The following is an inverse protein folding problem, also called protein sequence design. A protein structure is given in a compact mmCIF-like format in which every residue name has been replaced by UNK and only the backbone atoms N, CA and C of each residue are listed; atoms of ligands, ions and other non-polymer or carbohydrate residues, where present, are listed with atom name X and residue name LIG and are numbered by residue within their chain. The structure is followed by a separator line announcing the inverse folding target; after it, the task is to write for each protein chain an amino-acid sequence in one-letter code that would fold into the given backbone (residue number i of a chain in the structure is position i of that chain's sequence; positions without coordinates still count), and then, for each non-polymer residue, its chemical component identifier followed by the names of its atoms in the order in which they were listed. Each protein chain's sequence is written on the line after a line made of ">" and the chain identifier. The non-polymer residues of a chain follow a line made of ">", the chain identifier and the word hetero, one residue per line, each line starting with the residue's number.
data_IF_567746680692
#
_entry.id   IF_567746680692
#
_cell.length_a   1.000
_cell.length_b   1.000
_cell.length_c   1.000
_cell.angle_alpha   90.00
_cell.angle_beta   90.00
_cell.angle_gamma   90.00
#
_symmetry.space_group_name_H-M   'P 1'
#
loop_
_entity.id
_entity.type
_entity.pdbx_description
1 polymer ?
#
# COMPACT_ATOMS: atom_id res chain seq x y z
N UNK A 1 -8.65 13.76 -20.46
CA UNK A 1 -8.19 12.95 -21.54
C UNK A 1 -8.46 11.46 -20.18
N UNK A 2 -8.89 10.65 -21.40
CA UNK A 2 -9.04 9.37 -20.71
C UNK A 2 -8.42 8.22 -21.66
N UNK A 3 -7.87 7.40 -21.15
CA UNK A 3 -7.17 6.24 -22.05
C UNK A 3 -8.31 5.15 -21.88
N UNK A 4 -8.93 3.89 -23.14
CA UNK A 4 -10.34 3.68 -23.22
C UNK A 4 -9.48 2.25 -23.62
N UNK A 5 -10.74 0.72 -23.81
CA UNK A 5 -9.87 -0.14 -24.63
C UNK A 5 -11.32 0.01 -25.75
N UNK A 6 -12.31 0.28 -25.11
CA UNK A 6 -13.65 1.02 -26.33
C UNK A 6 -14.14 1.66 -25.87
N UNK A 7 -15.21 2.63 -26.65
CA UNK A 7 -16.52 3.22 -26.22
C UNK A 7 -17.57 2.18 -27.20
N UNK A 8 -18.65 2.00 -25.88
CA UNK A 8 -19.65 1.10 -25.83
C UNK A 8 -20.64 1.83 -27.14
N UNK A 9 -21.55 1.32 -27.83
CA UNK A 9 -22.74 1.82 -28.68
C UNK A 9 -23.75 2.59 -27.64
N UNK A 10 -23.58 3.02 -26.41
CA UNK A 10 -24.26 4.15 -25.86
C UNK A 10 -23.22 5.35 -26.03
N UNK A 11 -21.93 5.07 -26.22
CA UNK A 11 -21.07 6.60 -25.97
C UNK A 11 -20.41 5.79 -24.46
N UNK A 12 -21.05 4.66 -23.91
CA UNK A 12 -20.11 5.61 -22.56
C UNK A 12 -18.43 4.35 -23.15
N UNK A 13 -17.50 4.97 -21.74
CA UNK A 13 -16.01 4.98 -22.34
C UNK A 13 -15.78 3.81 -21.04
N UNK A 14 -15.27 2.25 -21.71
CA UNK A 14 -14.26 1.12 -21.20
C UNK A 14 -12.88 1.52 -21.06
N UNK A 15 -12.38 1.89 -19.61
CA UNK A 15 -11.20 2.08 -19.71
C UNK A 15 -10.17 0.83 -19.59
N UNK A 16 -8.88 1.32 -19.58
CA UNK A 16 -7.90 0.13 -20.06
C UNK A 16 -7.36 -0.36 -18.28
N UNK A 17 -6.25 -0.93 -18.02
CA UNK A 17 -5.58 -1.40 -16.32
C UNK A 17 -5.65 -0.31 -15.37
N UNK A 18 -6.76 0.69 -15.26
CA UNK A 18 -6.80 1.26 -14.32
C UNK A 18 -8.41 2.05 -14.28
N UNK A 19 -8.84 2.79 -12.99
CA UNK A 19 -9.94 4.04 -13.34
C UNK A 19 -9.39 4.84 -12.70
N UNK A 20 -8.65 4.91 -11.73
CA UNK A 20 -8.21 6.10 -11.09
C UNK A 20 -9.61 7.13 -10.25
N UNK A 21 -9.07 8.44 -10.84
CA UNK A 21 -10.31 9.30 -10.77
C UNK A 21 -11.20 9.92 -12.38
N UNK A 22 -10.80 8.73 -13.35
CA UNK A 22 -11.59 8.70 -14.54
C UNK A 22 -12.98 9.26 -14.54
N UNK A 23 -13.48 8.56 -13.71
CA UNK A 23 -14.86 8.12 -13.77
C UNK A 23 -15.29 10.28 -13.30
N UNK A 24 -14.79 10.37 -12.26
CA UNK A 24 -14.82 11.98 -11.79
C UNK A 24 -14.49 12.79 -12.46
N UNK A 25 -13.38 12.47 -13.34
CA UNK A 25 -12.96 13.77 -14.47
C UNK A 25 -13.97 13.76 -15.18
N UNK A 26 -14.64 12.86 -16.14
CA UNK A 26 -15.42 12.57 -17.04
C UNK A 26 -16.59 13.26 -16.51
N UNK A 27 -17.21 12.94 -15.14
CA UNK A 27 -18.71 13.66 -14.67
C UNK A 27 -18.49 15.28 -14.97
N UNK A 28 -17.74 15.71 -14.40
CA UNK A 28 -17.24 17.32 -14.62
C UNK A 28 -16.49 18.18 -15.30
N UNK A 29 -15.93 17.19 -16.32
CA UNK A 29 -15.50 17.52 -17.43
C UNK A 29 -16.79 18.18 -18.38
N UNK A 30 -16.49 19.56 -19.18
CA UNK A 30 -16.89 20.11 -20.15
C UNK A 30 -17.36 19.06 -21.17
N UNK A 31 -15.66 18.90 -21.59
CA UNK A 31 -15.18 17.68 -22.50
C UNK A 31 -14.34 17.22 -22.19
N UNK A 32 -14.65 15.85 -23.27
CA UNK A 32 -13.63 14.48 -23.04
C UNK A 32 -13.22 14.33 -24.26
N UNK A 33 -11.65 14.26 -24.03
CA UNK A 33 -10.81 13.51 -24.83
C UNK A 33 -10.93 12.01 -24.49
N UNK A 34 -10.99 11.15 -25.91
CA UNK A 34 -10.91 9.70 -25.19
C UNK A 34 -9.36 8.98 -26.15
N UNK A 35 -8.57 8.59 -25.63
CA UNK A 35 -7.50 7.58 -26.28
C UNK A 35 -7.49 6.23 -26.17
N UNK A 36 -7.72 5.85 -27.12
CA UNK A 36 -8.32 4.35 -27.76
C UNK A 36 -6.95 3.38 -27.89
N UNK A 37 -6.33 3.05 -26.74
CA UNK A 37 -4.93 1.93 -26.35
C UNK A 37 -5.33 0.85 -27.29
N UNK A 38 -4.28 0.57 -28.05
CA UNK A 38 -4.35 -0.64 -28.81
C UNK A 38 -3.46 -1.16 -28.40
N UNK A 39 -2.88 -1.43 -26.99
CA UNK A 39 -1.61 -2.52 -26.23
C UNK A 39 -2.76 -2.92 -25.28
N UNK A 40 -4.41 -2.89 -24.96
CA UNK A 40 -5.05 -3.74 -24.34
C UNK A 40 -5.83 -4.46 -25.26
N UNK A 41 -6.40 -5.58 -24.71
CA UNK A 41 -7.60 -6.36 -25.36
C UNK A 41 -9.05 -5.21 -25.20
N UNK A 42 -9.67 -5.76 -26.06
CA UNK A 42 -11.02 -5.74 -25.43
C UNK A 42 -11.70 -6.48 -24.70
N UNK A 43 -10.73 -7.47 -24.21
CA UNK A 43 -11.52 -8.30 -23.15
C UNK A 43 -11.38 -7.69 -21.85
N UNK A 44 -10.69 -6.38 -21.64
CA UNK A 44 -10.90 -5.63 -20.55
C UNK A 44 -12.07 -5.61 -20.00
N UNK A 45 -13.01 -5.11 -21.00
CA UNK A 45 -14.74 -4.84 -20.99
C UNK A 45 -15.69 -5.63 -19.86
N UNK A 46 -16.11 -4.79 -19.14
CA UNK A 46 -16.58 -5.56 -17.69
C UNK A 46 -15.99 -6.18 -16.73
N UNK A 47 -14.68 -5.61 -16.91
CA UNK A 47 -13.60 -5.52 -15.44
C UNK A 47 -13.94 -4.85 -14.67
N UNK A 48 -14.22 -3.23 -14.85
CA UNK A 48 -14.63 -2.14 -14.26
C UNK A 48 -16.02 -2.59 -13.56
N UNK A 49 -15.98 -1.31 -11.94
CA UNK A 49 -17.27 -1.09 -11.29
C UNK A 49 -17.20 0.15 -11.00
N UNK A 50 -17.85 0.78 -12.13
CA UNK A 50 -17.70 2.39 -11.75
C UNK A 50 -18.68 2.66 -11.18
N UNK A 51 -18.75 2.75 -9.61
CA UNK A 51 -19.89 3.56 -8.86
C UNK A 51 -19.36 4.93 -8.60
N UNK A 52 -20.25 6.24 -8.51
CA UNK A 52 -20.19 7.71 -8.40
C UNK A 52 -20.86 7.83 -6.75
N UNK A 53 -20.55 7.96 -5.68
CA UNK A 53 -21.30 8.34 -4.79
C UNK A 53 -22.07 9.76 -5.15
N UNK A 54 -22.92 9.56 -4.64
CA UNK A 54 -24.02 11.39 -4.97
C UNK A 54 -23.48 12.60 -4.34
N UNK A 55 -23.46 13.88 -4.45
CA UNK A 55 -23.21 14.74 -3.87
C UNK A 55 -23.66 15.02 -2.21
N UNK A 56 -23.18 15.69 -1.33
CA UNK A 56 -23.17 16.30 -0.19
C UNK A 56 -24.05 17.44 -0.27
N UNK A 57 -24.46 17.64 0.81
CA UNK A 57 -24.51 16.69 1.79
C UNK A 57 -25.54 15.08 2.15
N UNK A 58 -26.34 15.05 0.87
CA UNK A 58 -27.35 14.08 0.96
C UNK A 58 -26.38 12.66 0.51
N UNK A 59 -25.28 12.41 0.83
CA UNK A 59 -24.78 11.31 0.04
C UNK A 59 -25.16 9.70 1.35
N UNK A 60 -25.75 8.78 0.58
CA UNK A 60 -25.74 7.77 1.26
C UNK A 60 -24.90 6.97 1.11
N UNK A 61 -24.52 6.39 2.23
CA UNK A 61 -23.67 4.97 2.93
C UNK A 61 -23.05 4.08 1.11
N UNK A 62 -22.14 3.59 1.06
CA UNK A 62 -21.92 3.00 -0.17
C UNK A 62 -21.94 1.75 0.27
N UNK A 63 -23.03 0.89 -0.72
CA UNK A 63 -23.25 -0.39 -0.37
C UNK A 63 -22.48 -1.71 -0.66
N UNK A 64 -21.36 -1.76 -0.61
CA UNK A 64 -20.23 -2.61 -0.51
C UNK A 64 -19.98 -3.48 0.23
N UNK A 65 -20.42 -4.56 0.35
CA UNK A 65 -20.47 -5.44 1.56
C UNK A 65 -19.18 -6.39 1.91
N UNK A 66 -18.73 -6.80 0.51
CA UNK A 66 -17.60 -7.87 -0.20
C UNK A 66 -16.60 -7.30 -0.76
N UNK A 67 -15.23 -7.83 -0.64
CA UNK A 67 -14.25 -7.45 -2.44
C UNK A 67 -14.91 -7.71 -3.44
N UNK A 68 -15.73 -9.10 -3.65
CA UNK A 68 -16.03 -9.15 -4.65
C UNK A 68 -17.45 -8.60 -5.82
N UNK A 69 -18.28 -7.82 -4.67
CA UNK A 69 -19.77 -7.40 -4.85
C UNK A 69 -19.48 -6.52 -6.16
N UNK A 70 -20.55 -6.09 -7.04
CA UNK A 70 -20.16 -4.88 -7.72
C UNK A 70 -21.07 -3.98 -7.86
N UNK A 71 -21.17 -2.97 -7.64
CA UNK A 71 -22.32 -2.24 -6.94
C UNK A 71 -22.39 -0.61 -8.28
N UNK A 72 -21.42 -0.46 -9.30
CA UNK A 72 -21.70 0.24 -10.50
C UNK A 72 -21.98 -0.34 -11.92
N UNK A 73 -22.10 0.48 -12.72
CA UNK A 73 -21.18 0.11 -13.78
C UNK A 73 -20.22 -0.27 -14.41
N UNK A 74 -20.13 -0.93 -15.53
CA UNK A 74 -18.95 -1.46 -16.30
C UNK A 74 -18.08 -0.68 -17.43
N UNK A 75 -18.79 0.54 -17.18
CA UNK A 75 -17.75 1.36 -18.22
C UNK A 75 -18.36 2.66 -17.13
N UNK A 76 -17.49 3.89 -17.55
CA UNK A 76 -17.61 5.34 -17.58
C UNK A 76 -18.95 5.70 -18.19
N UNK A 77 -19.63 6.47 -17.47
CA UNK A 77 -21.21 7.02 -18.32
C UNK A 77 -20.62 8.57 -19.04
N UNK A 78 -20.71 8.69 -20.10
CA UNK A 78 -20.11 10.22 -20.43
C UNK A 78 -21.39 10.56 -21.91
N UNK A 79 -21.26 11.56 -21.55
CA UNK A 79 -22.62 12.60 -22.82
C UNK A 79 -21.87 11.98 -23.95
N UNK A 80 -22.23 11.71 -24.87
CA UNK A 80 -21.61 11.57 -26.51
C UNK A 80 -21.24 12.31 -27.11
N UNK A 81 -22.13 13.67 -26.84
CA UNK A 81 -22.12 15.50 -27.18
C UNK A 81 -20.54 15.70 -26.68
N UNK A 82 -20.19 15.44 -25.44
CA UNK A 82 -19.03 15.97 -24.55
C UNK A 82 -17.59 15.46 -24.86
N UNK A 83 -17.81 14.38 -25.98
CA UNK A 83 -16.52 13.78 -26.73
C UNK A 83 -16.07 14.79 -27.74
N UNK A 84 -15.23 15.17 -27.33
CA UNK A 84 -14.34 16.24 -28.48
C UNK A 84 -13.36 15.95 -29.03
N UNK A 85 -12.70 14.99 -28.81
CA UNK A 85 -11.50 13.94 -29.84
C UNK A 85 -11.70 12.84 -29.10
N UNK A 86 -11.40 11.88 -30.52
CA UNK A 86 -10.71 10.56 -30.33
C UNK A 86 -9.50 10.50 -30.92
N UNK A 87 -8.44 9.83 -29.61
CA UNK A 87 -7.29 9.38 -30.48
C UNK A 87 -6.79 8.28 -30.15
N UNK A 88 -6.62 7.53 -31.81
CA UNK A 88 -6.07 6.15 -31.26
C UNK A 88 -4.62 5.87 -31.29
N UNK A 89 -3.86 5.50 -29.91
CA UNK A 89 -2.76 5.13 -29.91
C UNK A 89 -2.03 4.24 -30.10
N UNK A 90 -0.96 3.84 -29.72
CA UNK A 90 -0.41 2.35 -29.31
C UNK A 90 0.71 2.51 -28.05
N UNK A 91 0.39 3.71 -27.48
CA UNK A 91 1.52 4.19 -26.18
C UNK A 91 1.82 3.13 -25.18
N UNK A 92 2.82 2.62 -25.05
CA UNK A 92 3.11 1.46 -23.54
C UNK A 92 3.52 2.04 -22.45
N UNK A 93 2.44 1.75 -21.46
CA UNK A 93 2.49 2.42 -19.96
C UNK A 93 4.04 1.66 -19.78
N UNK A 94 4.51 2.34 -18.43
CA UNK A 94 5.73 2.15 -17.81
C UNK A 94 5.53 1.02 -17.08
N UNK A 95 6.57 -0.06 -16.96
CA UNK A 95 6.58 -1.41 -16.55
C UNK A 95 6.98 -0.85 -14.87
N UNK A 96 6.53 -1.97 -14.03
CA UNK A 96 6.79 -1.59 -12.69
C UNK A 96 8.39 -2.03 -12.81
N UNK A 97 9.18 -1.31 -11.54
CA UNK A 97 10.92 -1.08 -11.35
C UNK A 97 10.41 -2.31 -9.78
N UNK A 98 9.72 -3.28 -9.61
CA UNK A 98 9.87 -3.67 -8.74
C UNK A 98 10.61 -5.30 -8.56
N UNK A 99 11.79 -5.48 -8.10
CA UNK A 99 12.90 -6.24 -8.09
C UNK A 99 12.19 -7.59 -7.30
N UNK A 100 12.99 -8.59 -7.36
CA UNK A 100 12.88 -9.60 -6.76
C UNK A 100 13.35 -9.84 -5.26
N UNK A 101 12.23 -10.83 -4.33
CA UNK A 101 12.55 -10.98 -3.23
C UNK A 101 14.13 -11.38 -2.81
N UNK A 102 14.74 -10.73 -2.05
CA UNK A 102 15.94 -10.72 -1.80
C UNK A 102 15.86 -11.39 0.12
N UNK A 103 17.20 -11.81 0.68
CA UNK A 103 16.98 -12.53 2.02
C UNK A 103 16.39 -11.64 3.12
N UNK A 104 16.66 -10.27 3.20
CA UNK A 104 16.28 -9.53 3.92
C UNK A 104 14.55 -9.27 3.68
N UNK A 105 14.14 -9.09 2.80
CA UNK A 105 12.57 -9.11 2.13
C UNK A 105 11.86 -10.41 2.66
N UNK A 106 12.79 -11.49 2.27
CA UNK A 106 12.31 -12.85 2.77
C UNK A 106 11.76 -12.70 4.23
N UNK A 107 12.84 -12.24 4.91
CA UNK A 107 13.39 -12.53 6.45
C UNK A 107 11.57 -11.24 6.88
N UNK A 108 11.14 -9.96 6.08
CA UNK A 108 9.87 -9.46 6.53
C UNK A 108 8.99 -10.36 6.57
N UNK A 109 9.20 -11.15 5.23
CA UNK A 109 7.74 -11.99 5.16
C UNK A 109 7.52 -13.02 5.97
N UNK A 110 8.53 -13.79 6.44
CA UNK A 110 8.23 -14.89 7.31
C UNK A 110 8.33 -14.21 8.81
N UNK A 111 8.40 -13.17 9.36
CA UNK A 111 7.99 -12.35 10.43
C UNK A 111 6.41 -12.41 10.33
N UNK A 112 6.02 -11.79 9.55
CA UNK A 112 4.63 -11.39 9.38
C UNK A 112 3.87 -12.88 9.00
N UNK A 113 3.87 -13.75 8.01
CA UNK A 113 3.70 -15.24 8.04
C UNK A 113 3.40 -15.81 9.30
N UNK A 114 4.78 -15.72 10.54
CA UNK A 114 4.21 -16.15 11.46
C UNK A 114 3.42 -15.52 12.36
N UNK A 115 3.26 -13.97 12.50
CA UNK A 115 2.86 -13.26 13.08
C UNK A 115 0.98 -13.76 12.92
N UNK A 116 0.59 -13.81 11.34
CA UNK A 116 -0.34 -14.45 11.14
C UNK A 116 -1.10 -15.48 11.78
N UNK A 117 0.26 -16.42 11.37
CA UNK A 117 -0.45 -17.95 12.28
C UNK A 117 -0.74 -17.85 13.48
N UNK A 118 0.04 -17.10 13.83
CA UNK A 118 0.09 -16.81 15.95
C UNK A 118 -1.78 -16.35 15.73
N UNK A 119 -1.85 -15.19 15.07
CA UNK A 119 -3.27 -14.62 15.08
C UNK A 119 -4.47 -15.35 15.41
N UNK A 120 -4.30 -16.05 13.65
CA UNK A 120 -5.11 -17.51 13.30
C UNK A 120 -4.92 -18.75 14.50
N UNK A 121 -4.39 -18.72 15.05
CA UNK A 121 -4.18 -20.02 16.63
C UNK A 121 -4.66 -19.40 17.69
N UNK A 122 -4.61 -17.83 17.68
CA UNK A 122 -5.17 -17.30 18.96
C UNK A 122 -6.40 -16.85 18.58
N UNK A 123 -7.04 -17.48 17.44
CA UNK A 123 -8.81 -16.60 17.15
C UNK A 123 -9.01 -15.51 16.62
N UNK A 124 -7.70 -14.62 16.87
CA UNK A 124 -8.31 -13.26 16.29
C UNK A 124 -7.55 -12.89 14.99
N UNK A 125 -7.62 -14.02 14.28
CA UNK A 125 -7.73 -13.73 12.32
C UNK A 125 -8.52 -14.89 12.12
N UNK A 126 -9.54 -15.06 11.02
CA UNK A 126 -9.36 -16.09 10.35
C UNK A 126 -8.63 -16.84 9.63
N UNK A 127 -8.98 -17.79 9.13
CA UNK A 127 -8.00 -19.14 8.26
C UNK A 127 -7.27 -18.13 7.17
N UNK A 128 -8.07 -17.33 6.21
CA UNK A 128 -8.35 -16.66 5.45
C UNK A 128 -7.93 -15.37 5.78
N UNK A 129 -7.30 -14.80 6.76
CA UNK A 129 -7.10 -13.56 7.62
C UNK A 129 -8.27 -12.79 7.42
N UNK A 130 -8.47 -12.27 6.14
CA UNK A 130 -9.17 -10.88 5.56
C UNK A 130 -8.89 -10.74 4.33
N UNK A 131 -9.82 -9.40 4.03
CA UNK A 131 -9.41 -8.38 2.58
C UNK A 131 -7.24 -7.86 2.68
N UNK A 132 -6.38 -8.46 1.98
CA UNK A 132 -5.21 -7.52 2.26
C UNK A 132 -5.12 -6.44 1.37
N UNK A 133 -4.76 -5.43 2.13
CA UNK A 133 -4.15 -4.73 0.65
C UNK A 133 -2.72 -4.38 1.43
N UNK A 134 -2.33 -3.84 0.06
CA UNK A 134 -0.77 -4.12 0.10
C UNK A 134 -0.33 -2.89 -1.08
N UNK A 135 0.69 -1.68 -0.45
CA UNK A 135 1.23 -0.87 -1.10
C UNK A 135 2.26 -1.45 -1.88
N UNK A 136 2.73 -0.29 -2.88
CA UNK A 136 3.48 -0.43 -3.90
C UNK A 136 4.92 -1.02 -3.04
N UNK A 137 5.90 -1.35 -4.39
CA UNK A 137 7.32 -1.62 -4.50
C UNK A 137 7.74 -2.81 -3.57
N UNK A 138 9.04 -3.09 -4.00
CA UNK A 138 9.77 -4.32 -4.08
C UNK A 138 9.52 -4.95 -2.52
N UNK A 139 9.87 -4.09 -1.15
CA UNK A 139 9.49 -4.62 -0.13
C UNK A 139 8.04 -5.64 -0.01
N UNK A 140 6.67 -4.58 -0.57
CA UNK A 140 5.86 -4.89 -0.78
C UNK A 140 5.01 -6.32 -1.32
N UNK A 141 5.49 -6.17 -2.58
CA UNK A 141 5.48 -7.27 -3.48
C UNK A 141 6.62 -8.58 -2.72
N UNK A 142 7.45 -8.46 -2.25
CA UNK A 142 7.67 -9.61 -2.12
C UNK A 142 7.64 -10.31 -0.65
N UNK A 143 6.97 -9.52 0.39
CA UNK A 143 6.07 -9.85 1.54
C UNK A 143 5.18 -11.19 0.94
N UNK A 144 4.33 -10.24 -0.02
CA UNK A 144 3.08 -11.11 -0.56
C UNK A 144 3.47 -12.34 -1.29
N UNK A 145 4.43 -12.13 -1.95
CA UNK A 145 5.49 -13.51 -2.53
C UNK A 145 5.33 -14.70 -2.01
N UNK A 146 5.81 -14.41 -0.41
CA UNK A 146 6.18 -15.40 0.65
C UNK A 146 4.97 -15.66 1.05
N UNK A 147 3.92 -15.27 0.63
CA UNK A 147 2.30 -15.94 1.15
C UNK A 147 1.90 -16.93 0.06
N UNK A 148 2.80 -17.52 -1.55
CA UNK A 148 2.33 -18.53 -1.89
C UNK A 148 2.74 -19.21 -1.43
N UNK A 149 3.65 -19.82 -0.43
CA UNK A 149 3.91 -21.07 0.33
C UNK A 149 3.49 -21.57 1.78
N UNK A 150 2.79 -20.02 2.20
CA UNK A 150 2.27 -19.98 3.36
C UNK A 150 1.00 -20.99 3.50
N UNK A 151 0.97 -20.89 4.96
CA UNK A 151 -0.30 -22.48 4.89
C UNK A 151 -1.84 -21.56 5.35
N UNK A 152 -2.16 -20.40 4.49
CA UNK A 152 -3.16 -19.55 4.31
C UNK A 152 -3.68 -20.04 3.46
N UNK A 153 -5.27 -19.79 2.73
CA UNK A 153 -6.00 -20.31 1.71
C UNK A 153 -7.43 -19.33 1.48
N UNK A 154 -7.84 -18.78 0.51
CA UNK A 154 -8.76 -18.55 0.20
C UNK A 154 -8.93 -16.97 0.50
N UNK A 155 -7.41 -16.24 0.36
CA UNK A 155 -7.26 -14.92 0.33
C UNK A 155 -7.97 -14.72 -0.47
N UNK A 156 -8.24 -13.00 -0.52
CA UNK A 156 -9.13 -11.92 -1.06
C UNK A 156 -8.42 -10.80 -0.71
N UNK A 157 -8.39 -10.19 -1.31
CA UNK A 157 -7.71 -8.54 -1.99
C UNK A 157 -8.51 -7.21 -2.09
N UNK A 158 -8.43 -6.48 -1.49
CA UNK A 158 -9.10 -4.99 -1.46
C UNK A 158 -7.70 -4.18 -1.00
N UNK A 159 -7.64 -3.45 -2.75
CA UNK A 159 -6.07 -2.70 -2.38
C UNK A 159 -6.30 -1.60 -3.47
N UNK A 160 -5.54 -0.70 -3.52
CA UNK A 160 -5.56 0.23 -4.27
C UNK A 160 -5.00 -0.18 -6.00
N UNK A 161 -4.07 -1.09 -5.96
CA UNK A 161 -2.81 -1.23 -6.96
C UNK A 161 -2.77 -2.81 -6.82
N UNK A 162 -3.07 -3.56 -8.03
CA UNK A 162 -2.70 -5.10 -7.98
C UNK A 162 -1.08 -4.93 -8.92
N UNK A 163 -0.55 -5.51 -7.88
CA UNK A 163 0.98 -6.08 -8.77
C UNK A 163 1.36 -7.69 -8.94
N UNK A 164 2.25 -7.66 -9.25
CA UNK A 164 3.11 -8.95 -9.58
C UNK A 164 2.49 -10.14 -8.97
N UNK A 165 2.61 -10.01 -7.28
CA UNK A 165 2.43 -11.03 -6.44
C UNK A 165 0.65 -11.19 -6.76
N UNK A 166 -0.07 -10.42 -6.86
CA UNK A 166 -1.41 -10.74 -6.62
C UNK A 166 -1.62 -11.75 -8.10
N UNK A 167 -1.27 -11.50 -9.35
CA UNK A 167 -1.09 -12.52 -10.18
C UNK A 167 -0.29 -13.80 -9.82
N UNK A 168 1.07 -13.68 -8.83
CA UNK A 168 1.32 -15.15 -8.30
C UNK A 168 0.40 -15.91 -7.07
N UNK A 169 -0.06 -15.69 -6.78
CA UNK A 169 -1.05 -15.57 -5.82
C UNK A 169 -2.43 -16.29 -6.53
N UNK A 170 -2.76 -15.98 -7.80
CA UNK A 170 -3.76 -15.96 -8.26
C UNK A 170 -3.24 -17.67 -8.82
N UNK A 171 -1.92 -17.75 -9.57
CA UNK A 171 -1.16 -18.78 -10.48
C UNK A 171 -1.15 -19.86 -8.96
N UNK A 172 -0.95 -19.71 -8.12
CA UNK A 172 -0.33 -20.64 -6.86
C UNK A 172 -1.66 -21.32 -6.26
N UNK A 173 -3.19 -20.62 -6.94
CA UNK A 173 -4.44 -20.81 -5.80
C UNK A 173 -4.64 -20.38 -4.69
N UNK A 174 -3.48 -19.54 -4.37
CA UNK A 174 -3.79 -19.03 -2.68
C UNK A 174 -4.88 -17.66 -2.98
N UNK A 175 -5.31 -17.14 -4.03
CA UNK A 175 -5.57 -15.63 -3.85
C UNK A 175 -7.31 -15.96 -4.75
N UNK A 176 -8.43 -16.21 -3.81
CA UNK A 176 -9.98 -16.35 -4.27
C UNK A 176 -10.24 -15.19 -5.59
N UNK A 177 -10.00 -13.79 -4.91
CA UNK A 177 -10.54 -12.77 -5.83
C UNK A 177 -9.41 -11.46 -5.62
N UNK A 178 -9.42 -10.48 -6.02
CA UNK A 178 -8.78 -9.04 -6.00
C UNK A 178 -9.84 -7.78 -6.85
N UNK A 179 -9.71 -7.05 -5.86
CA UNK A 179 -10.32 -5.53 -6.08
C UNK A 179 -9.41 -4.52 -6.18
N UNK A 180 -9.29 -4.03 -6.69
CA UNK A 180 -8.45 -2.56 -7.31
C UNK A 180 -8.81 -1.38 -7.46
N UNK A 181 -8.21 -0.69 -7.92
CA UNK A 181 -8.30 1.02 -8.84
C UNK A 181 -7.65 0.76 -9.88
N UNK A 182 -6.14 -0.25 -10.11
CA UNK A 182 -5.34 -0.14 -11.33
C UNK A 182 -4.37 -1.16 -10.91
N UNK A 183 -3.91 -1.85 -12.27
CA UNK A 183 -2.96 -3.09 -12.46
C UNK A 183 -1.94 -2.68 -12.94
N UNK A 184 -0.88 -2.65 -12.03
CA UNK A 184 0.93 -2.28 -12.79
C UNK A 184 1.51 -3.32 -12.37
N UNK A 185 2.27 -3.82 -13.40
CA UNK A 185 3.06 -4.99 -13.41
C UNK A 185 4.38 -4.54 -13.91
N UNK A 186 5.43 -5.71 -13.79
CA UNK A 186 6.31 -5.45 -14.22
C UNK A 186 6.74 -6.12 -15.86
N UNK A 187 7.43 -5.67 -16.66
CA UNK A 187 7.26 -6.04 -18.29
C UNK A 187 6.84 -7.71 -18.47
N UNK A 188 7.79 -8.17 -17.58
CA UNK A 188 7.95 -9.95 -17.87
C UNK A 188 6.67 -10.26 -17.32
N UNK A 189 5.75 -9.78 -16.60
CA UNK A 189 4.56 -10.16 -15.83
C UNK A 189 3.06 -9.90 -16.26
N UNK A 190 3.53 -8.45 -17.12
CA UNK A 190 2.14 -7.18 -17.88
C UNK A 190 2.11 -8.40 -19.12
N UNK A 191 3.27 -9.24 -19.73
CA UNK A 191 2.97 -9.61 -20.93
C UNK A 191 2.31 -10.99 -20.82
N UNK A 192 2.83 -11.59 -19.50
CA UNK A 192 1.72 -12.98 -19.29
C UNK A 192 0.34 -12.22 -19.11
N UNK A 193 0.23 -11.72 -18.38
CA UNK A 193 -0.96 -11.30 -17.25
C UNK A 193 -2.18 -11.23 -18.65
N UNK A 194 -1.73 -9.67 -19.32
CA UNK A 194 -2.64 -9.80 -20.30
C UNK A 194 -2.30 -10.09 -21.78
N UNK A 195 -1.95 -11.10 -21.83
CA UNK A 195 -1.32 -12.15 -23.21
C UNK A 195 -2.87 -13.10 -22.80
N UNK A 196 -3.35 -13.68 -21.24
CA UNK A 196 -3.84 -14.38 -21.14
C UNK A 196 -4.86 -13.54 -20.35
N UNK A 197 -5.79 -12.67 -20.10
CA UNK A 197 -6.32 -12.15 -19.29
C UNK A 197 -7.73 -12.70 -19.02
N UNK A 198 -8.17 -13.33 -19.88
CA UNK A 198 -9.05 -14.32 -19.69
C UNK A 198 -9.03 -14.98 -18.63
N UNK A 199 -8.28 -15.49 -18.39
CA UNK A 199 -7.86 -16.52 -16.98
C UNK A 199 -8.09 -15.94 -15.76
N UNK A 200 -7.87 -14.32 -15.34
CA UNK A 200 -8.12 -13.74 -14.65
C UNK A 200 -9.14 -12.94 -14.25
N UNK A 201 -10.24 -12.48 -15.39
CA UNK A 201 -11.17 -11.62 -15.41
C UNK A 201 -11.92 -11.40 -14.57
N UNK A 202 -12.70 -13.09 -14.01
CA UNK A 202 -13.89 -12.96 -13.25
C UNK A 202 -13.93 -13.17 -12.11
N UNK A 203 -12.53 -13.23 -11.59
CA UNK A 203 -11.37 -12.86 -10.50
C UNK A 203 -11.01 -11.60 -9.87
N UNK A 204 -11.25 -10.56 -10.80
CA UNK A 204 -11.04 -9.51 -10.84
C UNK A 204 -11.46 -8.12 -10.41
N UNK A 205 -11.62 -6.96 -10.56
CA UNK A 205 -12.44 -6.13 -10.51
C UNK A 205 -11.38 -4.83 -9.84
N UNK A 206 -11.79 -3.67 -10.97
CA UNK A 206 -11.14 -2.39 -11.48
C UNK A 206 -12.64 -1.53 -10.50
N UNK A 207 -12.42 -0.32 -9.51
CA UNK A 207 -13.19 0.62 -9.01
C UNK A 207 -12.38 2.07 -8.90
N UNK A 208 -13.13 3.03 -9.31
CA UNK A 208 -13.31 4.38 -8.53
C UNK A 208 -11.70 4.17 -7.41
N UNK A 209 -10.77 5.30 -7.54
CA UNK A 209 -10.32 5.08 -6.87
C UNK A 209 -10.94 5.61 -5.25
N UNK A 210 -12.06 6.57 -5.50
CA UNK A 210 -13.13 7.30 -4.57
C UNK A 210 -13.58 5.83 -3.56
N UNK A 211 -13.43 4.87 -4.20
CA UNK A 211 -14.43 3.55 -3.70
C UNK A 211 -13.17 2.47 -2.97
N UNK A 212 -12.46 2.10 -4.04
CA UNK A 212 -11.16 1.38 -4.18
C UNK A 212 -10.14 2.12 -2.13
N UNK A 213 -10.14 3.04 -2.04
CA UNK A 213 -9.48 3.51 -1.11
C UNK A 213 -10.92 3.88 0.31
N UNK A 214 -11.84 4.11 0.08
CA UNK A 214 -12.57 4.67 0.64
C UNK A 214 -12.68 4.21 2.27
N UNK A 215 -12.72 4.99 3.06
CA UNK A 215 -12.46 4.95 4.53
C UNK A 215 -13.45 3.97 5.28
N UNK A 216 -14.95 4.25 4.64
CA UNK A 216 -15.74 3.58 5.04
C UNK A 216 -16.16 2.02 4.85
N UNK A 217 -15.38 1.80 3.43
CA UNK A 217 -15.69 0.30 2.98
C UNK A 217 -14.52 -0.47 3.39
N UNK A 218 -12.68 0.43 3.89
CA UNK A 218 -12.04 -0.38 3.79
C UNK A 218 -12.37 -0.95 5.54
N UNK A 219 -12.79 -0.05 6.87
CA UNK A 219 -13.54 -0.29 8.19
C UNK A 219 -14.19 -1.59 7.99
N UNK A 220 -15.38 -1.39 7.08
CA UNK A 220 -16.57 -2.31 7.14
C UNK A 220 -15.99 -3.92 6.69
N UNK A 221 -14.66 -3.30 6.20
CA UNK A 221 -14.57 -5.17 5.21
C UNK A 221 -13.05 -5.64 5.79
N UNK A 222 -12.94 -4.92 6.93
CA UNK A 222 -12.03 -5.55 8.28
C UNK A 222 -10.62 -5.50 7.24
N UNK A 223 -9.78 -4.67 6.69
CA UNK A 223 -9.08 -5.42 5.81
C UNK A 223 -7.47 -4.97 6.78
N UNK A 224 -6.76 -6.09 6.42
CA UNK A 224 -5.50 -5.88 6.62
C UNK A 224 -4.72 -5.31 5.75
N UNK A 225 -3.73 -3.97 6.22
CA UNK A 225 -2.92 -2.83 5.16
C UNK A 225 -1.54 -3.11 5.55
N UNK A 226 -0.89 -3.72 4.66
CA UNK A 226 0.08 -3.57 4.74
C UNK A 226 1.25 -2.56 4.07
N UNK A 227 1.99 -1.65 4.47
CA UNK A 227 2.64 -0.60 4.12
C UNK A 227 4.02 -0.33 4.15
N UNK A 228 4.34 0.31 3.43
CA UNK A 228 5.49 0.23 3.26
C UNK A 228 6.35 2.04 3.96
N UNK A 229 7.51 1.93 4.85
CA UNK A 229 7.68 3.17 5.46
C UNK A 229 8.91 3.36 4.85
N UNK A 230 9.64 5.01 4.91
CA UNK A 230 11.09 5.27 4.58
C UNK A 230 11.54 5.07 5.74
N UNK A 231 10.90 5.76 7.17
CA UNK A 231 11.59 5.23 8.85
C UNK A 231 10.62 5.58 9.11
N UNK A 232 10.27 5.13 10.18
CA UNK A 232 9.80 5.19 11.66
C UNK A 232 10.52 5.48 13.00
N UNK A 233 10.27 6.24 13.86
CA UNK A 233 10.40 6.29 14.96
C UNK A 233 10.41 5.33 16.29
N UNK A 234 11.33 5.18 16.83
CA UNK A 234 11.14 4.60 18.51
C UNK A 234 9.55 4.91 19.35
N UNK A 235 9.06 5.68 18.34
CA UNK A 235 7.15 5.39 19.51
C UNK A 235 6.38 5.13 18.41
N UNK A 236 6.93 4.76 17.21
CA UNK A 236 5.82 3.87 16.23
C UNK A 236 4.97 5.26 15.38
N UNK A 237 5.72 6.36 15.48
CA UNK A 237 5.61 7.31 14.00
C UNK A 237 6.21 6.94 12.85
N UNK A 238 5.30 7.09 12.01
CA UNK A 238 5.93 6.62 10.61
C UNK A 238 5.86 8.01 9.60
N UNK A 239 7.27 7.98 8.66
CA UNK A 239 7.26 8.37 7.75
C UNK A 239 7.32 8.10 6.46
N UNK A 240 6.50 8.00 5.03
CA UNK A 240 6.37 7.52 3.75
C UNK A 240 7.26 8.09 2.92
N UNK A 241 7.34 9.47 3.13
CA UNK A 241 6.95 10.70 1.92
C UNK A 241 8.31 11.75 1.62
N UNK A 242 8.86 12.06 2.82
CA UNK A 242 9.81 12.90 2.92
C UNK A 242 11.28 12.66 3.42
N UNK A 243 12.16 12.23 2.66
CA UNK A 243 13.37 12.24 2.72
C UNK A 243 14.87 13.26 2.94
N UNK A 244 14.80 13.28 4.82
CA UNK A 244 15.11 14.15 5.49
C UNK A 244 14.59 14.96 5.67
N UNK A 245 13.43 15.17 5.56
CA UNK A 245 12.27 15.85 6.48
C UNK A 245 11.58 16.77 5.16
N UNK A 246 12.12 16.56 4.10
CA UNK A 246 12.00 17.88 2.78
C UNK A 246 11.84 17.52 1.56
N UNK A 247 12.73 16.18 1.26
CA UNK A 247 12.48 15.70 -0.41
C UNK A 247 11.74 14.95 -0.52
N UNK A 248 10.67 15.15 -1.15
CA UNK A 248 9.59 14.35 -1.44
C UNK A 248 10.23 13.15 -2.33
N UNK A 249 9.99 11.81 -2.29
CA UNK A 249 10.24 10.77 -2.61
C UNK A 249 8.91 10.19 -3.27
N UNK A 250 7.99 10.30 -3.37
CA UNK A 250 6.63 9.89 -4.35
C UNK A 250 5.47 10.77 -4.15
N UNK A 251 4.96 10.48 -2.46
CA UNK A 251 3.65 11.00 -1.87
C UNK A 251 2.74 9.84 -0.78
N UNK A 252 2.26 10.09 -0.02
CA UNK A 252 1.01 9.51 0.88
C UNK A 252 0.36 8.72 0.29
N UNK A 253 -0.07 8.80 -1.20
CA UNK A 253 -0.95 7.66 -1.57
C UNK A 253 -1.99 7.55 -1.04
N UNK A 254 -2.41 6.35 -0.98
CA UNK A 254 -3.35 5.69 -0.18
C UNK A 254 -3.31 5.10 1.25
N UNK A 255 -2.01 5.48 1.72
CA UNK A 255 -1.33 4.70 2.89
C UNK A 255 -1.89 5.45 3.89
N UNK A 256 -2.61 6.39 4.04
CA UNK A 256 -3.24 6.90 5.23
C UNK A 256 -4.49 6.54 5.03
N UNK A 257 -5.51 6.47 3.96
CA UNK A 257 -6.53 5.97 3.61
C UNK A 257 -6.85 4.16 4.29
N UNK A 258 -5.70 3.85 4.13
CA UNK A 258 -5.76 2.25 4.44
C UNK A 258 -5.00 2.53 6.14
N UNK A 259 -3.86 2.93 6.53
CA UNK A 259 -3.09 2.53 7.67
C UNK A 259 -4.85 2.88 9.13
N UNK A 260 -5.40 4.04 8.91
CA UNK A 260 -6.26 4.49 9.66
C UNK A 260 -8.05 3.50 9.96
N UNK A 261 -7.63 3.01 8.47
CA UNK A 261 -9.07 2.24 8.10
C UNK A 261 -8.77 0.89 8.54
N UNK A 262 -7.79 0.32 8.38
CA UNK A 262 -7.27 -0.97 8.49
C UNK A 262 -8.01 -1.51 10.39
N UNK A 263 -8.10 -2.55 9.60
CA UNK A 263 -8.13 -3.87 11.20
C UNK A 263 -7.38 -3.90 11.75
N UNK A 264 -5.91 -3.99 10.96
CA UNK A 264 -4.55 -4.36 11.34
C UNK A 264 -3.66 -3.58 10.33
N UNK A 265 -3.20 -2.42 11.04
CA UNK A 265 -2.27 -1.34 9.75
C UNK A 265 -0.86 -1.53 10.35
N UNK A 266 -0.26 -1.98 9.37
CA UNK A 266 1.14 -3.00 9.48
C UNK A 266 2.20 -1.75 8.37
N UNK A 267 3.47 -1.48 9.13
CA UNK A 267 4.19 -1.20 8.38
C UNK A 267 5.53 -2.15 8.36
N UNK A 268 6.45 -1.68 6.77
CA UNK A 268 7.39 -2.58 6.35
C UNK A 268 8.25 -2.00 6.38
N UNK A 269 9.39 -2.48 6.78
CA UNK A 269 10.69 -1.45 5.77
C UNK A 269 12.00 -2.20 6.15
N UNK A 270 12.98 -2.19 5.48
CA UNK A 270 14.42 -2.63 6.03
C UNK A 270 14.98 -2.08 6.92
N UNK A 271 15.68 -2.59 8.19
CA UNK A 271 15.87 -1.77 9.35
C UNK A 271 17.40 -0.77 8.80
N UNK A 272 17.86 -0.80 7.92
CA UNK A 272 18.96 0.02 7.24
C UNK A 272 18.68 -0.22 5.78
N UNK A 273 19.38 1.05 5.05
CA UNK A 273 19.37 1.72 3.95
C UNK A 273 21.13 2.29 3.52
N UNK A 274 21.23 2.06 2.27
CA UNK A 274 22.54 2.63 1.91
C UNK A 274 23.87 2.22 2.60
N UNK A 275 23.90 1.04 2.45
CA UNK A 275 24.60 0.09 3.07
C UNK A 275 25.61 0.37 4.09
N UNK A 276 24.58 0.08 5.73
CA UNK A 276 24.73 0.52 7.05
C UNK A 276 24.48 1.95 7.10
N UNK A 277 24.75 3.22 5.86
CA UNK A 277 24.80 4.43 6.56
C UNK A 277 23.69 5.28 6.80
N UNK A 278 22.35 4.58 6.53
CA UNK A 278 21.29 5.20 7.01
C UNK A 278 20.49 3.69 8.03
N UNK A 279 19.78 4.86 9.21
CA UNK A 279 18.70 3.07 9.81
C UNK A 279 17.43 4.05 9.34
N UNK A 280 16.60 3.18 9.09
CA UNK A 280 15.18 3.51 8.99
C UNK A 280 14.60 3.25 10.78
N UNK A 281 15.19 3.23 11.57
CA UNK A 281 14.38 3.63 12.97
C UNK A 281 15.42 4.48 13.60
N UNK A 282 14.36 5.62 13.97
CA UNK A 282 15.34 6.55 13.85
C UNK A 282 14.69 7.31 15.90
N UNK A 283 15.46 8.05 16.03
CA UNK A 283 14.97 8.58 17.40
C UNK A 283 13.26 9.26 17.26
N UNK A 284 13.80 10.29 16.40
CA UNK A 284 12.53 10.77 15.82
C UNK A 284 12.36 11.02 14.44
N UNK A 285 11.15 10.56 14.06
CA UNK A 285 10.91 10.53 12.36
C UNK A 285 11.10 12.31 11.77
N UNK A 286 11.71 12.57 10.77
CA UNK A 286 11.97 13.91 9.88
C UNK A 286 10.46 14.06 9.38
N UNK A 287 9.72 13.66 8.90
CA UNK A 287 8.46 13.58 8.84
C UNK A 287 7.60 12.70 9.30
N UNK A 288 6.42 13.27 10.10
CA UNK A 288 5.09 12.47 9.79
C UNK A 288 3.82 12.36 9.14
N UNK A 289 3.59 10.91 8.31
CA UNK A 289 2.41 10.68 7.33
C UNK A 289 1.34 10.04 8.63
N UNK A 290 2.09 9.10 9.11
CA UNK A 290 0.94 8.24 10.19
C UNK A 290 1.77 8.24 11.72
N UNK A 291 0.60 8.48 12.46
CA UNK A 291 1.33 9.48 13.82
C UNK A 291 1.34 7.44 14.81
N UNK A 292 1.59 7.47 15.82
CA UNK A 292 1.15 6.26 16.88
C UNK A 292 0.43 5.77 16.91
N UNK A 293 -0.91 6.22 16.68
CA UNK A 293 -2.43 5.84 16.63
C UNK A 293 -3.08 5.20 15.51
N UNK A 294 -2.00 4.95 14.42
CA UNK A 294 -2.31 4.95 13.01
C UNK A 294 -1.44 3.20 12.95
N UNK A 295 -0.57 3.24 13.45
CA UNK A 295 0.23 2.14 13.50
C UNK A 295 0.08 1.31 14.68
N UNK A 296 -0.30 -0.30 14.32
CA UNK A 296 -0.27 -1.53 15.10
C UNK A 296 0.99 -2.43 15.17
N UNK A 297 1.23 -2.70 13.86
CA UNK A 297 2.62 -3.48 13.91
C UNK A 297 3.55 -3.00 12.79
N UNK A 298 5.09 -2.58 13.52
CA UNK A 298 6.00 -2.51 12.40
C UNK A 298 6.86 -3.78 12.01
N UNK A 299 7.60 -4.21 10.82
CA UNK A 299 8.79 -4.95 10.65
C UNK A 299 9.59 -4.69 9.78
N UNK A 300 10.67 -4.74 10.21
CA UNK A 300 12.14 -5.35 9.53
C UNK A 300 12.46 -6.64 9.35
N UNK A 301 13.64 -6.69 8.98
CA UNK A 301 14.13 -8.04 8.95
C UNK A 301 14.86 -8.50 9.58
N UNK A 302 14.59 -7.93 10.54
CA UNK A 302 15.30 -8.22 12.14
C UNK A 302 14.51 -8.65 13.06
N UNK A 303 13.21 -8.19 12.55
CA UNK A 303 11.80 -9.14 13.55
C UNK A 303 10.44 -7.92 13.31
N UNK A 304 9.42 -8.39 14.01
CA UNK A 304 8.30 -7.74 14.46
C UNK A 304 8.23 -7.14 15.95
N UNK A 305 7.06 -5.92 15.89
CA UNK A 305 7.17 -5.24 16.94
C UNK A 305 5.60 -5.20 17.12
N UNK A 306 4.86 -5.88 17.74
CA UNK A 306 3.16 -5.57 18.08
C UNK A 306 2.97 -4.34 19.06
N UNK A 307 2.57 -3.22 18.55
CA UNK A 307 2.18 -2.07 19.43
C UNK A 307 0.94 -1.87 19.89
N UNK A 308 -0.04 -3.18 19.43
CA UNK A 308 -1.18 -2.99 19.72
C UNK A 308 -1.75 -2.78 21.72
N UNK A 309 -2.06 -1.82 22.20
CA UNK A 309 -2.13 -1.46 23.49
C UNK A 309 -0.97 -1.18 24.36
N UNK A 310 -0.08 -0.68 23.94
CA UNK A 310 1.22 -0.12 24.44
C UNK A 310 1.04 1.22 24.53
N UNK A 311 1.65 1.74 25.67
CA UNK A 311 2.04 3.46 26.01
C UNK A 311 3.04 3.89 25.20
N UNK A 312 3.66 4.74 24.62
CA UNK A 312 4.80 5.03 24.21
C UNK A 312 6.41 4.80 24.43
N UNK A 313 6.57 4.76 25.63
CA UNK A 313 8.09 3.54 26.33
C UNK A 313 7.59 2.73 26.03
N UNK A 314 6.62 1.56 25.83
CA UNK A 314 6.77 0.22 25.76
C UNK A 314 6.69 0.12 24.04
N UNK A 315 5.77 1.16 23.60
CA UNK A 315 5.90 0.88 22.00
C UNK A 315 7.58 0.67 21.58
N UNK A 316 8.48 2.16 22.61
CA UNK A 316 10.05 2.53 22.31
C UNK A 316 10.41 1.08 22.33
N UNK A 317 10.20 0.09 23.79
CA UNK A 317 11.28 -1.06 23.81
C UNK A 317 10.94 -2.11 23.17
N UNK A 318 9.77 -2.28 22.85
CA UNK A 318 9.19 -3.52 21.59
C UNK A 318 9.69 -3.34 20.41
N UNK A 319 9.97 -1.80 19.62
CA UNK A 319 10.84 -1.42 18.73
C UNK A 319 11.78 -1.53 18.76
N UNK A 320 12.64 -0.68 19.37
CA UNK A 320 14.19 -0.74 19.74
C UNK A 320 14.60 -2.39 20.19
N UNK A 321 13.67 -3.71 20.42
CA UNK A 321 14.11 -4.73 20.78
C UNK A 321 14.01 -6.03 19.23
N UNK A 322 13.16 -5.41 18.86
CA UNK A 322 12.56 -6.09 17.72
C UNK A 322 12.83 -5.89 16.65
N UNK A 323 12.83 -4.59 15.92
CA UNK A 323 13.27 -3.85 14.86
C UNK A 323 14.13 -3.05 14.20
N UNK A 324 15.24 -2.79 15.35
CA UNK A 324 16.37 -2.03 15.11
C UNK A 324 18.23 -3.13 14.70
N UNK A 325 18.48 -2.41 13.43
CA UNK A 325 19.29 -3.01 13.20
C UNK A 325 20.53 -3.37 14.36
N UNK A 326 21.27 -4.18 14.43
CA UNK A 326 22.22 -4.34 15.65
C UNK A 326 23.43 -2.71 15.76
N UNK A 327 23.60 -2.57 14.64
CA UNK A 327 24.91 -1.37 14.65
C UNK A 327 24.11 -0.04 15.08
N UNK A 328 22.85 -0.01 15.22
CA UNK A 328 21.90 1.08 15.53
C UNK A 328 21.13 1.01 17.40
N UNK A 329 21.58 0.21 17.68
CA UNK A 329 20.61 -0.65 18.57
C UNK A 329 21.22 0.52 19.92
N UNK A 330 22.45 0.18 20.37
CA UNK A 330 23.07 0.90 21.53
C UNK A 330 23.14 2.10 21.38
N UNK A 331 22.68 2.75 20.35
CA UNK A 331 22.57 4.30 19.90
C UNK A 331 20.69 4.74 20.53
N UNK A 332 20.12 3.77 20.00
CA UNK A 332 18.83 3.97 20.35
C UNK A 332 18.70 3.85 21.78
N UNK A 333 19.53 2.96 21.91
CA UNK A 333 19.23 2.23 23.81
C UNK A 333 19.32 4.05 24.89
N UNK A 334 20.81 4.18 24.34
CA UNK A 334 21.17 5.34 25.06
C UNK A 334 20.47 6.36 25.06
N UNK A 335 19.99 7.13 23.70
CA UNK A 335 18.91 7.99 23.65
C UNK A 335 17.67 8.08 24.04
N UNK A 336 17.50 6.50 24.36
CA UNK A 336 15.95 6.50 25.14
C UNK A 336 15.99 6.14 26.26
N UNK A 337 17.22 5.84 27.21
CA UNK A 337 17.57 6.10 28.77
C UNK A 337 17.34 7.12 28.83
N UNK A 338 18.41 8.57 27.96
CA UNK A 338 19.02 9.70 28.47
C UNK A 338 17.66 10.71 28.24
N UNK A 339 17.00 10.21 27.59
CA UNK A 339 15.07 10.78 26.97
C UNK A 339 14.14 10.64 28.55
N UNK A 340 14.47 8.92 29.11
CA UNK A 340 13.39 9.16 29.94
C UNK A 340 13.94 9.38 31.57
N UNK A 341 15.29 9.75 31.51
CA UNK A 341 15.50 10.55 32.59
C UNK A 341 15.09 11.90 32.72
N UNK A 342 14.64 12.56 31.58
CA UNK A 342 13.76 13.86 31.58
C UNK A 342 12.52 13.61 31.85
N UNK A 343 12.04 12.48 31.75
CA UNK A 343 10.30 12.43 32.40
C UNK A 343 9.39 12.62 30.82
N UNK A 344 8.02 13.01 31.14
CA UNK A 344 7.18 12.74 30.33
C UNK A 344 6.67 11.31 29.90
N UNK A 345 5.45 11.67 29.04
CA UNK A 345 4.60 10.29 28.79
C UNK A 345 5.47 9.91 27.51
N UNK A 346 5.62 10.61 26.55
CA UNK A 346 6.81 10.39 25.44
C UNK A 346 8.19 11.01 25.94
N UNK A 347 8.78 10.13 26.25
CA UNK A 347 10.26 11.28 26.14
C UNK A 347 10.85 11.39 25.16
N UNK A 348 11.33 12.85 25.59
CA UNK A 348 12.67 13.40 24.44
C UNK A 348 13.94 13.63 24.47
N UNK A 349 15.00 13.88 24.23
CA UNK A 349 16.08 14.43 23.82
C UNK A 349 15.81 15.52 22.88
N UNK A 350 15.39 16.58 22.95
CA UNK A 350 14.82 17.52 21.87
C UNK A 350 15.99 18.06 20.88
N UNK A 351 17.12 18.44 21.93
CA UNK A 351 18.36 18.90 21.34
C UNK A 351 18.93 18.03 20.09
N UNK A 352 19.14 16.68 19.98
CA UNK A 352 19.33 15.25 19.66
C UNK A 352 18.60 14.74 18.49
N UNK A 353 16.45 15.22 18.93
CA UNK A 353 15.89 14.03 18.16
C UNK A 353 16.00 14.23 16.94
N UNK A 354 16.37 14.83 16.29
CA UNK A 354 16.78 14.96 14.64
C UNK A 354 18.13 14.95 14.13
N UNK A 355 19.20 14.76 15.45
CA UNK A 355 21.07 14.81 15.42
C UNK A 355 20.90 13.43 13.76
N UNK A 356 20.10 12.60 13.94
CA UNK A 356 20.70 11.24 12.82
C UNK A 356 20.64 11.74 11.06
N UNK A 357 19.87 12.51 11.06
CA UNK A 357 18.94 13.31 9.69
C UNK A 357 20.10 14.22 9.40
N UNK A 358 21.06 15.29 10.86
CA UNK A 358 21.71 16.43 10.38
C UNK A 358 23.11 15.50 10.33
N UNK A 359 23.29 14.65 11.06
CA UNK A 359 24.82 14.09 10.32
C UNK A 359 25.05 12.92 8.91
N UNK A 360 23.56 12.27 8.57
CA UNK A 360 23.30 11.90 7.43
C UNK A 360 23.93 13.16 6.61
N UNK A 361 23.00 14.01 6.38
CA UNK A 361 23.40 15.38 5.43
C UNK A 361 24.82 15.80 5.40
N UNK A 362 25.29 16.01 6.76
CA UNK A 362 26.83 16.24 6.68
C UNK A 362 27.67 15.74 6.54
N UNK A 363 27.79 13.97 6.35
CA UNK A 363 28.51 13.23 6.42
C UNK A 363 28.14 11.93 5.87
N UNK A 364 27.57 11.98 5.29
CA UNK A 364 26.50 10.55 4.95
C UNK A 364 26.47 9.81 5.49
N UNK A 365 25.89 9.70 6.91
CA UNK A 365 26.22 8.57 7.28
C UNK A 365 25.60 9.20 8.98
N UNK A 366 24.49 8.18 9.94
CA UNK A 366 23.81 8.63 10.55
C UNK A 366 24.20 8.70 12.18
N UNK A 367 25.40 7.70 12.26
CA UNK A 367 25.75 7.53 13.61
C UNK A 367 27.10 8.46 13.59
N UNK A 368 27.75 8.95 14.15
CA UNK A 368 28.54 10.14 14.70
C UNK A 368 29.57 8.79 14.50
N UNK A 369 30.97 9.59 14.00
CA UNK A 369 32.48 8.77 14.25
C UNK A 369 32.72 9.52 15.11
N UNK A 370 32.46 7.31 15.78
CA UNK A 370 33.41 7.29 17.42
C UNK A 370 34.93 7.88 17.66
#
# INVERSE_FOLDING_TARGET
>A
MIEAVAITEEGHIVPTASVGNSASLALFADQVIVEISLRYGTDLEGLHDIYIPADRPGRAPIPLVSPDQRIGATAIPVDPARIAAIVISDYRDSPSTVQPADGETQAIADHLIGFFAQEVEAGRLPRNLGPLQVGVGSIANAVMAGLVEAPFENLSMYSEVLQDSTFELFDAGKLDFASGSSIVLSAARGAQVFGDFARYKERLVLRPQEISNHPEVARRLGIIGINTALEFDIYGNVNSTHVGGTRMMNGIGGSGDFARSAHTSIFVTKSIAKDGAISSVVPMVSHVDHTEHDVDILVTEQGLADLRGLAPRERARAIIDNCVHPEYRAALEDYFARACERGGQTPHVLEEALSWHINQERRGHMLAAG
#
